data_IF_409249886930
#
_entry.id   IF_409249886930
#
_cell.length_a   1.000
_cell.length_b   1.000
_cell.length_c   1.000
_cell.angle_alpha   90.00
_cell.angle_beta   90.00
_cell.angle_gamma   90.00
#
_symmetry.space_group_name_H-M   'P 1'
#
loop_
_entity.id
_entity.type
_entity.pdbx_description
1 polymer ?
#
# COMPACT_ATOMS: atom_id res chain seq x y z
N UNK A 1 -58.37 -22.69 -32.52
CA UNK A 1 -56.96 -21.57 -32.08
C UNK A 1 -57.52 -21.62 -30.80
N UNK A 2 -55.90 -21.80 -29.80
CA UNK A 2 -56.05 -21.16 -28.54
C UNK A 2 -53.94 -21.15 -28.75
N UNK A 3 -53.45 -19.87 -28.87
CA UNK A 3 -52.19 -19.22 -28.38
C UNK A 3 -52.69 -19.04 -26.66
N UNK A 4 -52.10 -19.25 -25.76
CA UNK A 4 -50.45 -18.78 -25.31
C UNK A 4 -49.99 -19.62 -24.03
N UNK A 5 -48.35 -19.71 -23.58
CA UNK A 5 -47.42 -18.85 -23.48
C UNK A 5 -46.34 -19.42 -23.85
N UNK A 6 -45.13 -19.04 -24.08
CA UNK A 6 -43.75 -19.69 -23.61
C UNK A 6 -43.35 -18.88 -22.37
N UNK A 7 -43.50 -19.75 -21.00
CA UNK A 7 -42.73 -18.54 -20.13
C UNK A 7 -41.12 -18.69 -20.03
N UNK A 8 -40.71 -17.30 -20.41
CA UNK A 8 -39.15 -16.92 -20.33
C UNK A 8 -39.09 -16.92 -19.05
N UNK A 9 -37.68 -17.33 -18.35
CA UNK A 9 -37.36 -17.21 -17.03
C UNK A 9 -36.30 -16.56 -17.22
N UNK A 10 -36.38 -15.62 -16.74
CA UNK A 10 -35.00 -14.10 -16.74
C UNK A 10 -33.88 -14.84 -16.16
N UNK A 11 -32.55 -14.89 -17.08
CA UNK A 11 -31.52 -15.63 -16.29
C UNK A 11 -30.89 -14.67 -15.82
N UNK A 12 -30.70 -14.33 -14.71
CA UNK A 12 -30.76 -13.09 -13.68
C UNK A 12 -28.80 -13.18 -14.28
N UNK A 13 -28.33 -12.44 -14.70
CA UNK A 13 -26.81 -12.24 -15.19
C UNK A 13 -26.02 -11.56 -13.77
N UNK A 14 -25.87 -12.11 -13.18
CA UNK A 14 -25.24 -11.66 -11.71
C UNK A 14 -24.10 -11.14 -12.10
N UNK A 15 -23.66 -9.77 -12.85
CA UNK A 15 -22.73 -9.22 -12.96
C UNK A 15 -21.87 -8.60 -11.73
N UNK A 16 -20.76 -9.87 -11.29
CA UNK A 16 -20.09 -9.66 -10.03
C UNK A 16 -19.02 -7.94 -9.90
N UNK A 17 -19.64 -7.63 -9.25
CA UNK A 17 -18.84 -6.15 -8.72
C UNK A 17 -17.74 -7.02 -8.29
N UNK A 18 -16.87 -6.53 -9.10
CA UNK A 18 -15.40 -6.53 -9.04
C UNK A 18 -15.19 -5.17 -8.01
N UNK A 19 -15.49 -5.31 -6.89
CA UNK A 19 -14.92 -4.01 -5.71
C UNK A 19 -13.99 -3.82 -5.90
N UNK A 20 -13.00 -2.69 -6.04
CA UNK A 20 -11.83 -1.92 -6.12
C UNK A 20 -11.65 -1.82 -4.45
N UNK A 21 -10.36 -2.83 -4.00
CA UNK A 21 -10.18 -2.41 -2.54
C UNK A 21 -9.38 -1.06 -2.67
N UNK A 22 -9.68 -0.24 -1.82
CA UNK A 22 -9.29 0.82 -1.44
C UNK A 22 -9.03 1.04 -0.33
N UNK A 23 -7.64 1.30 -0.14
CA UNK A 23 -7.12 1.64 1.64
C UNK A 23 -7.48 2.89 2.02
N UNK A 24 -7.83 2.90 3.04
CA UNK A 24 -8.27 4.54 3.79
C UNK A 24 -7.03 4.82 4.22
N UNK A 25 -7.39 6.30 4.30
CA UNK A 25 -6.28 7.11 4.72
C UNK A 25 -5.10 7.01 6.24
N UNK A 26 -5.83 6.15 7.17
CA UNK A 26 -5.02 6.05 8.55
C UNK A 26 -4.35 4.39 8.35
N UNK A 27 -4.67 4.33 7.11
CA UNK A 27 -3.52 2.86 6.87
C UNK A 27 -2.80 2.92 5.40
N UNK A 28 -2.67 4.41 5.31
CA UNK A 28 -1.82 4.97 4.15
C UNK A 28 -0.27 5.14 4.65
N UNK A 29 0.72 4.56 3.96
CA UNK A 29 1.68 4.28 4.82
C UNK A 29 3.07 5.45 3.47
N UNK A 30 2.48 5.51 1.88
CA UNK A 30 3.13 6.69 1.26
C UNK A 30 3.68 8.10 2.01
N UNK A 31 4.39 8.78 2.14
CA UNK A 31 4.94 9.99 2.52
C UNK A 31 5.96 10.30 3.81
N UNK A 32 6.70 10.84 3.87
CA UNK A 32 7.30 11.17 4.85
C UNK A 32 6.87 11.95 5.78
N UNK A 33 6.04 12.98 5.43
CA UNK A 33 5.22 13.58 6.46
C UNK A 33 3.85 14.25 6.56
N UNK A 34 3.28 14.94 7.46
CA UNK A 34 1.49 14.84 6.99
C UNK A 34 1.18 15.66 5.74
N UNK A 35 1.94 16.46 5.64
CA UNK A 35 1.67 16.99 4.15
C UNK A 35 2.18 15.68 2.97
N UNK A 36 2.99 15.54 3.18
CA UNK A 36 3.35 14.70 1.92
C UNK A 36 2.26 13.42 1.47
N UNK A 37 1.97 12.78 2.80
CA UNK A 37 1.11 11.40 3.10
C UNK A 37 -0.31 12.09 2.71
N UNK A 38 -0.99 13.41 2.78
CA UNK A 38 -2.33 13.81 2.27
C UNK A 38 -1.85 14.21 1.06
N UNK A 39 -1.04 14.55 0.23
CA UNK A 39 -0.71 14.86 -1.04
C UNK A 39 -0.91 13.15 -1.80
N UNK A 40 0.30 12.46 -1.57
CA UNK A 40 -0.04 11.11 -2.52
C UNK A 40 -1.13 10.75 -1.83
N UNK A 41 -1.65 10.25 -0.92
CA UNK A 41 -2.96 9.22 -0.18
C UNK A 41 -4.11 9.84 -1.81
N UNK A 42 -4.33 11.58 -1.88
CA UNK A 42 -5.20 12.13 -2.90
C UNK A 42 -5.02 11.38 -4.28
N UNK A 43 -3.61 11.94 -4.74
CA UNK A 43 -3.38 11.53 -5.71
C UNK A 43 -3.22 9.97 -6.36
N UNK A 44 -2.91 9.51 -5.53
CA UNK A 44 -3.16 7.51 -5.85
C UNK A 44 -4.43 7.56 -6.06
N UNK A 45 -5.39 8.34 -5.26
CA UNK A 45 -7.04 8.26 -5.48
C UNK A 45 -7.81 8.52 -6.76
N UNK A 46 -6.75 9.70 -7.46
CA UNK A 46 -7.47 10.38 -8.26
C UNK A 46 -6.90 9.95 -9.29
N UNK A 47 -5.49 9.74 -9.62
CA UNK A 47 -4.83 9.29 -10.80
C UNK A 47 -4.57 7.76 -11.13
N UNK A 48 -4.58 7.22 -9.97
CA UNK A 48 -3.66 5.83 -10.00
C UNK A 48 -4.67 4.48 -8.93
N UNK A 49 -6.09 5.06 -8.89
CA UNK A 49 -6.91 4.22 -7.75
C UNK A 49 -6.65 3.02 -7.91
N UNK A 50 -6.95 2.29 -9.01
CA UNK A 50 -6.66 0.53 -9.10
C UNK A 50 -5.38 -0.15 -8.30
N UNK A 51 -4.10 0.97 -8.53
CA UNK A 51 -3.07 0.64 -7.90
C UNK A 51 -2.28 0.96 -5.87
N UNK A 52 -3.57 1.77 -5.93
CA UNK A 52 -3.67 1.97 -4.51
C UNK A 52 -3.07 1.38 -3.77
N UNK A 53 -3.63 0.19 -3.09
CA UNK A 53 -3.00 -1.05 -2.22
C UNK A 53 -1.49 -1.93 -2.71
N UNK A 54 -1.73 -1.52 -3.73
CA UNK A 54 -0.07 -2.03 -4.21
C UNK A 54 1.00 -1.41 -3.90
N UNK A 55 0.73 -0.48 -4.40
CA UNK A 55 2.24 1.37 -4.46
C UNK A 55 1.93 1.44 -2.75
N UNK A 56 0.58 1.40 -1.75
CA UNK A 56 0.86 1.02 -0.62
C UNK A 56 1.60 0.16 0.53
N UNK A 57 1.64 -0.67 -0.33
CA UNK A 57 2.74 -2.17 -0.19
C UNK A 57 4.17 -1.70 -0.07
N UNK A 58 4.62 -1.14 -1.26
CA UNK A 58 5.47 -0.46 -1.68
C UNK A 58 6.17 0.67 -0.67
N UNK A 59 5.41 1.00 -0.50
CA UNK A 59 5.92 2.49 0.79
C UNK A 59 6.08 1.89 2.16
N UNK A 60 4.84 1.00 2.68
CA UNK A 60 5.35 0.01 3.83
C UNK A 60 6.72 -0.42 3.95
N UNK A 61 7.06 -1.06 2.82
CA UNK A 61 8.23 -1.57 2.71
C UNK A 61 9.35 -1.02 2.33
N UNK A 62 9.60 0.37 2.16
CA UNK A 62 10.49 1.07 1.75
C UNK A 62 10.22 1.94 3.32
N UNK A 63 9.60 2.50 4.19
CA UNK A 63 9.65 2.99 5.35
C UNK A 63 10.49 2.30 6.74
N UNK A 64 9.86 1.11 6.41
CA UNK A 64 10.58 -0.28 7.38
C UNK A 64 11.70 -0.32 7.20
N UNK A 65 12.31 -0.61 5.58
CA UNK A 65 14.11 -0.58 5.05
C UNK A 65 14.57 0.82 5.42
N UNK A 66 14.12 1.44 6.00
CA UNK A 66 14.55 3.03 6.15
C UNK A 66 14.47 2.84 7.82
N UNK A 67 13.41 2.15 8.74
CA UNK A 67 13.76 2.13 10.13
C UNK A 67 15.30 0.93 10.51
N UNK A 68 14.93 0.02 9.57
CA UNK A 68 16.09 -0.85 9.74
C UNK A 68 17.60 -0.63 8.87
N UNK A 69 17.84 1.16 8.71
CA UNK A 69 18.54 1.27 8.54
C UNK A 69 19.31 0.60 7.49
N UNK A 70 18.88 -0.37 6.37
CA UNK A 70 19.57 -1.01 5.13
C UNK A 70 20.19 -0.19 4.39
N UNK A 71 20.24 1.06 4.15
CA UNK A 71 21.10 1.82 3.63
C UNK A 71 20.26 2.46 2.37
N UNK A 72 20.01 3.81 2.04
CA UNK A 72 19.03 4.17 1.50
C UNK A 72 18.89 4.15 0.44
N UNK A 73 20.12 3.87 -0.59
CA UNK A 73 20.18 3.77 -1.86
C UNK A 73 19.71 2.16 -2.06
N UNK A 74 19.66 1.58 -1.18
CA UNK A 74 19.36 0.01 -1.54
C UNK A 74 17.63 0.15 -1.36
N UNK A 75 17.39 1.11 -0.51
CA UNK A 75 16.01 0.60 0.00
C UNK A 75 15.10 1.84 -1.02
N UNK A 76 15.72 2.77 -2.02
CA UNK A 76 15.04 3.86 -2.67
C UNK A 76 15.01 2.89 -3.94
N UNK A 77 15.60 1.83 -4.62
CA UNK A 77 16.10 1.05 -5.65
C UNK A 77 15.53 -0.30 -5.89
N UNK A 78 15.11 -0.76 -3.80
CA UNK A 78 13.62 -1.35 -3.79
C UNK A 78 12.55 -1.09 -4.11
N UNK A 79 11.97 -0.07 -3.97
CA UNK A 79 10.93 0.81 -3.63
C UNK A 79 10.21 1.05 -5.00
N UNK A 80 11.29 1.48 -5.96
CA UNK A 80 11.22 1.88 -7.05
C UNK A 80 11.04 0.47 -8.16
N UNK A 81 11.84 -0.70 -7.48
CA UNK A 81 11.81 -1.84 -8.67
C UNK A 81 9.83 -2.38 -8.11
N UNK A 82 9.59 -2.34 -6.67
CA UNK A 82 8.00 -2.79 -6.09
C UNK A 82 7.52 -1.83 -6.97
N UNK A 83 6.97 -0.59 -6.65
CA UNK A 83 6.51 0.61 -7.54
C UNK A 83 6.40 0.59 -9.38
N UNK A 84 7.24 0.00 -9.92
CA UNK A 84 7.43 -0.31 -11.51
C UNK A 84 6.29 -1.76 -11.54
N UNK A 85 6.96 -2.26 -10.40
CA UNK A 85 6.18 -3.85 -10.72
C UNK A 85 4.77 -3.72 -10.11
N UNK A 86 4.15 -2.68 -9.58
CA UNK A 86 2.79 -2.48 -8.58
C UNK A 86 1.45 -1.66 -9.61
N UNK A 87 2.52 -0.97 -10.73
CA UNK A 87 1.78 -0.09 -11.64
C UNK A 87 2.09 -0.46 -13.05
N UNK A 88 0.90 0.03 -14.07
CA UNK A 88 1.23 -0.06 -15.50
C UNK A 88 1.31 1.76 -15.10
N UNK A 89 2.63 1.54 -16.18
CA UNK A 89 3.13 3.06 -16.14
C UNK A 89 2.70 3.83 -17.78
N UNK A 90 1.59 3.02 -18.26
CA UNK A 90 1.14 3.71 -18.69
C UNK A 90 -0.37 5.00 -18.42
N UNK A 91 -0.75 4.12 -17.36
CA UNK A 91 -2.04 4.59 -16.73
C UNK A 91 -1.59 5.05 -15.68
N UNK A 92 -0.65 4.91 -15.12
CA UNK A 92 -0.20 5.72 -13.36
C UNK A 92 1.45 5.76 -14.01
N UNK A 93 1.95 7.13 -13.82
CA UNK A 93 3.21 8.18 -13.71
C UNK A 93 3.16 8.65 -12.54
N UNK A 94 2.60 8.28 -11.29
CA UNK A 94 2.96 9.09 -10.10
C UNK A 94 3.93 7.96 -9.68
N UNK A 95 4.37 6.90 -9.93
CA UNK A 95 5.30 6.05 -9.51
C UNK A 95 6.98 6.57 -9.73
N UNK A 96 6.83 6.46 -11.72
CA UNK A 96 8.09 6.83 -11.86
C UNK A 96 8.91 8.49 -11.30
N UNK A 97 7.63 9.50 -10.94
CA UNK A 97 7.94 10.86 -9.98
C UNK A 97 8.34 10.58 -8.95
N UNK A 98 7.49 9.66 -8.29
CA UNK A 98 8.19 9.36 -6.69
C UNK A 98 9.67 9.34 -7.09
N UNK A 99 10.03 7.97 -7.59
CA UNK A 99 11.09 7.28 -7.80
C UNK A 99 12.28 8.20 -8.01
N UNK A 100 12.01 9.93 -9.21
CA UNK A 100 12.76 10.86 -9.56
C UNK A 100 12.73 11.78 -7.86
N UNK A 101 12.03 11.78 -7.11
CA UNK A 101 12.08 12.60 -6.36
C UNK A 101 12.95 12.25 -5.03
N UNK A 102 13.01 10.65 -4.67
CA UNK A 102 13.78 10.13 -3.27
C UNK A 102 15.39 10.17 -3.81
N UNK A 103 16.05 10.91 -4.30
CA UNK A 103 17.15 11.29 -4.63
C UNK A 103 17.00 12.47 -3.93
N UNK A 104 16.12 13.22 -3.85
CA UNK A 104 16.29 14.99 -3.36
C UNK A 104 15.66 14.55 -2.37
N UNK A 105 14.12 14.13 -1.73
CA UNK A 105 13.90 14.10 -0.23
C UNK A 105 14.38 13.25 0.86
N UNK A 106 15.08 11.88 0.11
CA UNK A 106 14.77 10.29 0.88
C UNK A 106 16.05 10.77 1.75
N UNK A 107 17.00 11.55 1.98
CA UNK A 107 17.96 11.75 2.65
C UNK A 107 17.92 12.12 3.64
N UNK A 108 16.67 13.06 4.35
CA UNK A 108 15.97 13.37 5.15
C UNK A 108 15.31 12.15 6.06
N UNK A 109 14.43 12.03 5.17
CA UNK A 109 13.42 10.98 5.29
C UNK A 109 14.27 9.82 6.36
N UNK A 110 15.47 9.00 5.71
CA UNK A 110 16.45 8.17 6.19
C UNK A 110 17.34 8.18 7.23
N UNK A 111 17.33 9.61 7.32
CA UNK A 111 18.37 10.14 8.48
C UNK A 111 17.20 10.13 10.11
N UNK A 112 15.86 10.54 9.56
CA UNK A 112 14.54 11.09 10.43
C UNK A 112 14.23 9.43 11.13
N UNK A 113 14.05 8.45 10.16
CA UNK A 113 14.12 6.94 10.39
C UNK A 113 14.79 6.03 11.53
N UNK A 114 16.24 6.61 11.25
CA UNK A 114 17.39 6.39 12.42
C UNK A 114 16.95 6.46 13.96
N UNK A 115 16.26 7.57 14.17
CA UNK A 115 15.64 8.28 15.10
C UNK A 115 14.05 7.76 15.53
N UNK A 116 13.34 7.44 14.99
CA UNK A 116 12.27 6.54 15.01
C UNK A 116 11.64 5.48 16.17
N UNK A 117 11.59 5.40 17.08
CA UNK A 117 11.30 4.50 18.12
C UNK A 117 10.00 4.04 18.05
N UNK A 118 9.31 2.36 18.04
CA UNK A 118 8.38 2.08 17.72
C UNK A 118 7.63 2.24 19.24
N UNK A 119 6.42 2.88 19.37
CA UNK A 119 5.56 2.88 20.84
C UNK A 119 5.84 1.25 21.32
N UNK A 120 5.76 1.26 22.58
CA UNK A 120 5.64 0.08 23.29
C UNK A 120 4.00 -0.66 23.07
N UNK A 121 3.07 0.44 22.68
CA UNK A 121 1.87 0.42 22.49
C UNK A 121 1.34 0.19 21.09
N UNK A 122 2.26 -0.23 20.27
CA UNK A 122 1.71 -0.06 18.65
C UNK A 122 0.69 -1.33 18.56
N UNK A 123 0.00 -0.50 17.58
CA UNK A 123 -1.82 -1.17 17.05
C UNK A 123 -1.29 -2.29 16.26
N UNK A 124 -1.08 -3.34 16.60
CA UNK A 124 -0.70 -4.54 15.40
C UNK A 124 -2.33 -4.75 14.30
N UNK A 125 -2.32 -4.20 12.63
CA UNK A 125 -2.77 -4.04 12.09
C UNK A 125 -3.48 -5.62 11.73
N UNK A 126 -4.35 -6.09 12.72
CA UNK A 126 -4.76 -7.43 12.21
C UNK A 126 -5.95 -7.03 11.18
N UNK A 127 -6.40 -7.54 10.31
CA UNK A 127 -7.30 -7.51 9.04
C UNK A 127 -8.84 -8.39 9.72
N UNK A 128 -9.82 -8.24 9.49
CA UNK A 128 -11.14 -8.44 9.63
C UNK A 128 -11.73 -9.96 8.85
N UNK A 129 -10.58 -10.75 8.28
CA UNK A 129 -10.42 -12.25 7.44
C UNK A 129 -10.63 -13.16 8.12
N UNK A 130 -11.67 -13.68 8.52
CA UNK A 130 -11.91 -15.35 9.21
C UNK A 130 -10.34 -15.84 9.08
N UNK A 131 -10.28 -16.09 10.41
CA UNK A 131 -9.48 -17.51 10.58
C UNK A 131 -8.42 -17.10 9.70
N UNK A 132 -7.18 -15.69 10.05
CA UNK A 132 -5.94 -15.81 9.99
C UNK A 132 -5.56 -14.88 11.19
N UNK A 133 -6.19 -14.58 12.08
CA UNK A 133 -5.51 -14.04 13.21
C UNK A 133 -4.56 -14.47 13.61
N UNK A 134 -4.43 -15.66 14.11
CA UNK A 134 -3.38 -16.42 14.46
C UNK A 134 -1.64 -16.44 13.67
N UNK A 135 -2.13 -16.44 12.68
CA UNK A 135 -1.15 -16.57 11.28
C UNK A 135 -0.55 -15.00 11.40
N UNK A 136 -1.11 -13.85 11.78
CA UNK A 136 -0.63 -12.92 11.85
C UNK A 136 0.00 -12.13 12.81
N UNK A 137 -0.77 -12.24 13.88
CA UNK A 137 0.29 -12.42 15.24
C UNK A 137 1.14 -13.39 15.09
N UNK A 138 1.75 -13.99 14.83
CA UNK A 138 2.80 -14.97 14.64
C UNK A 138 3.67 -14.44 13.57
N UNK A 139 3.36 -13.49 12.48
CA UNK A 139 4.18 -13.01 11.50
C UNK A 139 4.72 -11.76 12.85
N UNK A 140 3.86 -10.72 13.29
CA UNK A 140 4.41 -9.82 14.06
C UNK A 140 5.62 -9.81 15.34
N UNK A 141 5.67 -11.39 15.56
CA UNK A 141 6.39 -12.10 16.38
C UNK A 141 8.10 -11.97 15.48
N UNK A 142 7.87 -12.46 14.58
CA UNK A 142 9.16 -12.69 13.89
C UNK A 142 9.46 -10.97 13.28
N UNK A 143 9.58 -10.22 13.36
CA UNK A 143 9.46 -8.65 12.56
C UNK A 143 10.81 -8.43 13.67
N UNK A 144 12.08 -8.08 13.22
CA UNK A 144 13.26 -7.67 13.62
C UNK A 144 12.98 -6.05 14.54
N UNK A 145 13.31 -6.01 15.43
CA UNK A 145 12.53 -4.97 16.20
C UNK A 145 13.50 -4.00 15.73
N UNK A 146 13.04 -2.77 15.79
CA UNK A 146 13.87 -1.30 15.37
C UNK A 146 14.57 -1.25 16.69
N UNK A 147 16.31 -1.38 16.46
CA UNK A 147 16.76 -1.30 18.25
C UNK A 147 17.72 -0.48 17.88
N UNK A 148 18.04 0.60 18.78
CA UNK A 148 19.46 1.51 19.15
C UNK A 148 20.16 0.44 19.36
N UNK A 149 21.41 1.05 18.53
CA UNK A 149 22.85 0.85 19.43
C UNK A 149 23.06 2.35 20.29
#
# INVERSE_FOLDING_TARGET
MELWSTAYAPVLLVIGIKTVATISYENWFCGDNSFTRIVSYYSMLLYCRRYTVQVNHCCALHDNCYDLQLGRKKCDLEFCKCAEQATDPESCVLTDFSCAMLGVVGQQAYTEAAFYNEPDDFEKLVPAIHGVDEAILQLYEKCPRVMRE
#
